data_IF_737530998201
#
_entry.id   IF_737530998201
#
_cell.length_a   1.000
_cell.length_b   1.000
_cell.length_c   1.000
_cell.angle_alpha   90.00
_cell.angle_beta   90.00
_cell.angle_gamma   90.00
#
_symmetry.space_group_name_H-M   'P 1'
#
loop_
_entity.id
_entity.type
_entity.pdbx_description
1 polymer ?
#
# COMPACT_ATOMS: atom_id res chain seq x y z
N UNK A 1 -8.79 -15.58 -2.04
CA UNK A 1 -8.80 -15.30 -3.48
C UNK A 1 -9.41 -14.49 -3.53
N UNK A 2 -8.41 -13.19 -4.20
CA UNK A 2 -8.65 -11.92 -5.06
C UNK A 2 -8.38 -12.28 -6.04
N UNK A 3 -8.91 -11.11 -6.68
CA UNK A 3 -8.75 -10.29 -8.13
C UNK A 3 -8.42 -8.72 -8.18
N UNK A 4 -7.77 -8.35 -8.49
CA UNK A 4 -7.71 -6.77 -8.87
C UNK A 4 -7.34 -6.43 -9.85
N UNK A 5 -7.33 -5.10 -10.69
CA UNK A 5 -7.31 -4.49 -11.46
C UNK A 5 -6.72 -3.32 -11.58
N UNK A 6 -6.16 -2.49 -12.12
CA UNK A 6 -5.87 -0.81 -12.28
C UNK A 6 -7.23 -0.01 -11.93
N UNK A 7 -6.34 1.30 -11.31
CA UNK A 7 -7.65 1.97 -10.87
C UNK A 7 -7.22 3.28 -11.54
N UNK A 8 -7.69 3.95 -12.21
CA UNK A 8 -8.14 5.66 -12.56
C UNK A 8 -8.22 6.34 -12.35
N UNK A 9 -6.90 7.84 -11.78
CA UNK A 9 -7.37 8.39 -11.20
C UNK A 9 -8.00 9.75 -12.22
N UNK A 10 -9.13 9.87 -11.51
CA UNK A 10 -9.96 10.82 -12.07
C UNK A 10 -9.76 12.66 -11.25
N UNK A 11 -10.31 13.73 -12.14
CA UNK A 11 -10.32 14.49 -11.09
C UNK A 11 -12.06 15.17 -10.81
N UNK A 12 -12.41 16.31 -10.62
CA UNK A 12 -13.43 16.33 -10.31
C UNK A 12 -14.70 16.07 -11.71
N UNK A 13 -14.19 16.92 -12.78
CA UNK A 13 -14.73 17.01 -13.86
C UNK A 13 -14.65 15.49 -14.74
N UNK A 14 -14.23 15.17 -13.77
CA UNK A 14 -14.30 13.20 -14.49
C UNK A 14 -13.03 12.95 -15.65
N UNK A 15 -11.85 14.16 -15.57
CA UNK A 15 -10.70 13.94 -16.60
C UNK A 15 -9.69 12.96 -15.84
N UNK A 16 -9.17 12.22 -16.91
CA UNK A 16 -8.07 11.25 -16.09
C UNK A 16 -6.76 12.03 -16.08
N UNK A 17 -6.37 11.66 -14.92
CA UNK A 17 -5.01 12.50 -14.29
C UNK A 17 -4.25 11.01 -14.25
N UNK A 18 -4.08 10.22 -14.31
CA UNK A 18 -3.30 8.94 -14.18
C UNK A 18 -3.74 7.39 -14.05
N UNK A 19 -2.78 6.60 -14.01
CA UNK A 19 -3.92 5.28 -14.36
C UNK A 19 -2.46 4.22 -12.95
N UNK A 20 -3.46 4.05 -11.28
CA UNK A 20 -2.22 3.26 -10.84
C UNK A 20 -2.63 1.62 -11.57
N UNK A 21 -1.10 1.27 -12.00
CA UNK A 21 -1.19 -0.52 -11.98
C UNK A 21 -1.02 -1.03 -11.04
N UNK A 22 -1.15 -1.73 -10.19
CA UNK A 22 -0.62 -2.45 -9.60
C UNK A 22 0.10 -3.56 -9.84
N UNK A 23 0.06 -4.12 -10.95
CA UNK A 23 0.63 -4.97 -11.14
C UNK A 23 1.00 -6.77 -10.75
N UNK A 24 1.31 -7.82 -11.63
CA UNK A 24 1.65 -8.79 -11.35
C UNK A 24 2.96 -8.78 -9.64
N UNK A 25 3.18 -7.79 -9.76
CA UNK A 25 4.66 -7.98 -8.23
C UNK A 25 3.86 -6.92 -6.89
N UNK A 26 2.64 -6.75 -6.87
CA UNK A 26 1.91 -5.68 -5.89
C UNK A 26 1.75 -6.49 -4.79
N UNK A 27 1.21 -7.56 -4.54
CA UNK A 27 1.43 -8.81 -3.66
C UNK A 27 2.73 -9.16 -2.91
N UNK A 28 3.77 -8.97 -4.00
CA UNK A 28 5.28 -9.80 -3.35
C UNK A 28 5.94 -8.48 -2.55
N UNK A 29 5.51 -6.88 -3.55
CA UNK A 29 5.91 -5.88 -2.18
C UNK A 29 4.74 -5.42 -0.70
N UNK A 30 3.90 -5.96 -0.59
CA UNK A 30 2.54 -5.51 0.21
C UNK A 30 3.69 -5.86 1.37
N UNK A 31 4.34 -6.94 1.92
CA UNK A 31 4.58 -6.88 3.17
C UNK A 31 5.90 -6.19 3.49
N UNK A 32 6.16 -5.37 2.69
CA UNK A 32 7.80 -4.06 2.29
C UNK A 32 8.06 -3.44 1.86
N UNK A 33 6.55 -2.79 1.10
CA UNK A 33 6.50 -1.47 0.77
C UNK A 33 5.16 -1.21 0.70
N UNK A 34 5.04 0.29 -0.55
CA UNK A 34 3.41 0.64 -0.72
C UNK A 34 2.59 -0.43 -1.24
N UNK A 35 1.48 -0.20 -0.54
CA UNK A 35 0.16 -0.41 -0.67
C UNK A 35 0.05 -0.03 -1.93
N UNK A 36 0.22 -0.81 -3.18
CA UNK A 36 -0.61 -0.79 -5.05
C UNK A 36 -1.48 -1.32 -4.93
N UNK A 37 -2.54 -1.95 -4.40
CA UNK A 37 -3.21 -2.63 -5.16
C UNK A 37 -4.75 -2.09 -4.55
N UNK A 38 -5.11 -1.31 -5.82
CA UNK A 38 -6.43 -0.40 -5.13
C UNK A 38 -7.50 -0.71 -5.21
N UNK A 39 -8.11 -0.21 -4.08
CA UNK A 39 -9.05 -1.32 -3.04
C UNK A 39 -10.16 -1.18 -4.39
N UNK A 40 -10.89 -0.07 -5.27
CA UNK A 40 -12.07 0.48 -5.85
C UNK A 40 -11.88 -0.69 -6.78
N UNK A 41 -10.89 -1.13 -7.08
CA UNK A 41 -10.54 -2.25 -8.45
C UNK A 41 -10.54 -3.60 -7.64
N UNK A 42 -11.08 -4.04 -6.41
CA UNK A 42 -11.00 -5.42 -5.68
C UNK A 42 -11.70 -6.09 -5.48
N UNK A 43 -12.15 -7.27 -5.79
CA UNK A 43 -13.24 -8.33 -5.70
C UNK A 43 -12.56 -9.39 -4.83
N UNK A 44 -12.91 -10.08 -3.56
CA UNK A 44 -12.75 -10.66 -2.48
C UNK A 44 -14.00 -11.85 -2.62
N UNK A 45 -13.52 -13.17 -2.98
CA UNK A 45 -14.60 -14.11 -2.85
C UNK A 45 -14.84 -13.99 -1.58
N UNK A 46 -16.07 -13.98 -1.22
CA UNK A 46 -16.77 -14.22 0.34
C UNK A 46 -16.19 -15.53 1.27
N UNK A 47 -16.26 -16.58 0.67
CA UNK A 47 -15.67 -17.19 1.70
C UNK A 47 -14.28 -17.05 2.12
N UNK A 48 -13.69 -16.47 1.29
CA UNK A 48 -12.03 -15.64 2.23
C UNK A 48 -12.19 -14.66 3.18
N UNK A 49 -13.10 -13.50 2.75
CA UNK A 49 -14.01 -12.58 3.48
C UNK A 49 -14.02 -13.14 4.76
N UNK A 50 -15.12 -13.91 4.71
CA UNK A 50 -15.79 -14.19 5.75
C UNK A 50 -14.72 -15.26 6.69
N UNK A 51 -13.51 -15.53 6.43
CA UNK A 51 -12.64 -16.64 6.67
C UNK A 51 -11.68 -15.40 7.49
N UNK A 52 -11.28 -14.16 6.97
CA UNK A 52 -10.40 -13.53 7.74
C UNK A 52 -11.01 -12.05 8.46
N UNK A 53 -12.18 -12.26 8.71
CA UNK A 53 -12.40 -11.60 9.47
C UNK A 53 -13.32 -10.18 9.01
N UNK A 54 -13.36 -10.40 7.45
CA UNK A 54 -13.44 -8.99 7.06
C UNK A 54 -12.53 -7.62 7.21
N UNK A 55 -13.06 -6.42 7.48
CA UNK A 55 -12.39 -5.60 7.61
C UNK A 55 -12.17 -5.10 8.95
N UNK A 56 -10.92 -4.09 9.68
CA UNK A 56 -10.86 -4.08 11.19
C UNK A 56 -10.89 -2.31 11.31
N UNK A 57 -12.55 -2.31 11.71
CA UNK A 57 -12.59 -0.96 12.21
C UNK A 57 -11.30 -0.50 12.91
N UNK A 58 -10.58 -0.77 13.49
CA UNK A 58 -9.51 -0.24 14.55
C UNK A 58 -8.41 0.50 13.68
N UNK A 59 -8.86 0.50 12.19
CA UNK A 59 -7.95 0.89 11.19
C UNK A 59 -8.72 2.36 10.63
N UNK A 60 -8.32 3.61 10.41
CA UNK A 60 -9.18 4.92 9.81
C UNK A 60 -8.61 4.61 8.28
N UNK A 61 -7.02 3.98 7.57
CA UNK A 61 -6.29 4.92 7.05
C UNK A 61 -5.72 2.98 5.90
N UNK A 62 -5.30 2.17 6.97
CA UNK A 62 -4.78 1.29 6.82
C UNK A 62 -5.47 0.28 6.49
N UNK A 63 -7.09 -0.11 7.10
CA UNK A 63 -7.72 -1.15 6.83
C UNK A 63 -7.75 -1.73 5.83
N UNK A 64 -7.54 -1.39 4.42
CA UNK A 64 -7.58 -2.25 3.02
C UNK A 64 -5.77 -2.95 3.07
N UNK A 65 -5.11 -2.26 3.46
CA UNK A 65 -3.61 -3.18 3.70
C UNK A 65 -3.62 -4.34 4.35
N UNK A 66 -4.17 -4.41 5.80
CA UNK A 66 -4.71 -5.15 6.55
C UNK A 66 -5.30 -6.53 6.37
N UNK A 67 -6.60 -5.76 5.63
CA UNK A 67 -7.22 -7.35 4.53
C UNK A 67 -6.82 -7.85 3.72
N UNK A 68 -6.08 -7.05 2.91
CA UNK A 68 -4.66 -7.94 1.78
C UNK A 68 -4.18 -8.66 2.56
N UNK A 69 -3.17 -7.96 3.41
CA UNK A 69 -2.07 -9.17 4.39
C UNK A 69 -2.99 -10.27 4.74
N UNK A 70 -4.05 -10.14 5.40
CA UNK A 70 -4.75 -11.29 5.87
C UNK A 70 -5.33 -12.46 4.62
N UNK A 71 -5.73 -11.77 3.37
CA UNK A 71 -5.97 -12.63 2.62
C UNK A 71 -4.73 -13.18 1.68
N UNK A 72 -3.55 -12.47 2.03
CA UNK A 72 -2.12 -12.87 1.09
C UNK A 72 -1.82 -14.29 2.02
N UNK A 73 -2.41 -14.65 3.43
CA UNK A 73 -2.24 -15.94 3.78
C UNK A 73 -2.97 -16.86 3.27
N UNK A 74 -3.94 -17.03 3.67
CA UNK A 74 -4.86 -18.23 2.71
C UNK A 74 -5.18 -18.60 1.52
N UNK A 75 -4.29 -17.29 0.39
CA UNK A 75 -4.48 -17.42 -1.13
C UNK A 75 -3.44 -16.97 -2.40
N UNK A 76 -3.89 -17.13 -3.07
CA UNK A 76 -2.81 -15.44 -4.48
C UNK A 76 -4.28 -15.03 -4.82
N UNK A 77 -3.30 -13.82 -5.64
CA UNK A 77 -3.93 -12.68 -6.09
C UNK A 77 -3.83 -12.85 -7.33
N UNK A 78 -4.92 -12.02 -7.92
CA UNK A 78 -4.51 -12.07 -9.56
C UNK A 78 -5.27 -10.94 -10.25
N UNK A 79 -4.00 -10.25 -10.93
CA UNK A 79 -4.12 -8.65 -11.39
C UNK A 79 -5.01 -9.51 -12.98
N UNK A 80 -5.75 -8.39 -12.86
CA UNK A 80 -6.79 -8.96 -14.48
C UNK A 80 -5.81 -8.09 -15.30
N UNK A 81 -5.19 -7.35 -15.41
CA UNK A 81 -4.34 -6.36 -16.52
C UNK A 81 -5.64 -5.14 -16.84
N UNK A 82 -6.25 -4.99 -16.68
CA UNK A 82 -7.28 -4.32 -16.94
C UNK A 82 -7.50 -2.91 -16.67
N UNK A 83 -8.13 -1.94 -16.43
CA UNK A 83 -8.47 -0.71 -15.62
C UNK A 83 -10.22 -0.90 -15.44
N UNK A 84 -10.47 -1.19 -13.84
CA UNK A 84 -11.75 -1.92 -13.66
C UNK A 84 -12.00 -1.12 -12.50
N UNK A 85 -11.41 0.05 -12.24
CA UNK A 85 -12.75 1.18 -11.30
C UNK A 85 -12.25 2.39 -11.55
N UNK A 86 -12.25 3.84 -11.21
CA UNK A 86 -11.87 4.88 -10.88
C UNK A 86 -12.10 5.91 -9.66
N UNK A 87 -11.05 6.19 -9.24
CA UNK A 87 -10.94 7.19 -7.99
C UNK A 87 -11.04 8.40 -7.95
N UNK A 88 -11.86 9.37 -7.85
CA UNK A 88 -11.88 10.41 -7.52
C UNK A 88 -10.38 11.64 -6.23
N UNK A 89 -9.53 11.71 -7.17
CA UNK A 89 -8.08 12.50 -6.38
C UNK A 89 -8.99 13.84 -5.70
N UNK A 90 -8.68 14.15 -4.98
CA UNK A 90 -9.02 15.57 -4.46
C UNK A 90 -7.51 16.05 -3.37
N UNK A 91 -7.52 17.34 -3.42
CA UNK A 91 -6.45 18.03 -3.16
C UNK A 91 -6.27 17.82 -1.52
N UNK A 92 -7.39 17.93 -0.90
CA UNK A 92 -7.78 17.58 0.15
C UNK A 92 -7.66 16.11 1.10
N UNK A 93 -7.30 15.23 -0.09
CA UNK A 93 -7.19 13.72 0.57
C UNK A 93 -5.90 13.44 1.58
N UNK A 94 -5.11 14.04 1.85
CA UNK A 94 -4.05 13.62 2.90
C UNK A 94 -3.42 14.82 3.20
N UNK A 95 -4.00 15.20 4.65
CA UNK A 95 -3.40 16.58 5.62
C UNK A 95 -2.04 15.96 6.07
N UNK A 96 -0.96 16.62 6.78
CA UNK A 96 0.21 16.20 7.48
C UNK A 96 -0.14 15.44 8.37
N UNK A 97 -1.06 15.52 8.96
CA UNK A 97 -1.45 15.15 10.27
C UNK A 97 -1.92 13.42 9.71
N UNK A 98 -2.73 13.37 8.64
CA UNK A 98 -3.41 11.80 8.20
C UNK A 98 -2.23 11.14 7.79
N UNK A 99 -1.00 11.85 6.64
CA UNK A 99 -0.26 10.90 6.27
C UNK A 99 0.84 10.32 7.83
N UNK A 100 0.62 11.19 9.06
CA UNK A 100 1.93 10.36 9.97
C UNK A 100 1.17 9.32 10.56
N UNK A 101 -0.60 9.35 10.58
CA UNK A 101 -1.39 8.23 11.20
C UNK A 101 -1.16 7.03 10.16
N UNK A 102 -1.75 7.71 8.95
CA UNK A 102 -1.62 6.85 7.82
C UNK A 102 0.15 5.66 7.78
N UNK A 103 1.15 6.24 8.08
CA UNK A 103 1.93 5.54 7.90
C UNK A 103 2.13 4.11 9.50
N UNK A 104 2.33 5.10 10.62
CA UNK A 104 1.65 4.22 11.57
C UNK A 104 1.05 3.27 11.77
N UNK A 105 -0.60 3.55 11.41
CA UNK A 105 -1.28 2.02 10.96
C UNK A 105 -0.60 1.11 9.86
N UNK A 106 0.14 1.88 8.55
CA UNK A 106 0.55 0.84 7.80
C UNK A 106 1.50 -0.05 8.19
N UNK A 107 2.56 0.60 9.39
CA UNK A 107 3.53 -0.47 9.85
C UNK A 107 2.77 -1.50 11.14
N UNK A 108 1.60 -0.93 11.89
CA UNK A 108 0.82 -1.80 12.24
C UNK A 108 0.25 -3.09 11.89
N UNK A 109 -0.19 -2.86 11.01
CA UNK A 109 -0.82 -3.75 9.81
C UNK A 109 0.28 -4.81 9.81
N UNK A 110 1.38 -4.06 8.91
CA UNK A 110 2.30 -5.28 8.28
C UNK A 110 2.90 -6.03 9.20
N UNK A 111 3.12 -5.17 10.64
CA UNK A 111 3.77 -5.83 11.89
C UNK A 111 2.72 -7.50 12.26
N UNK A 112 1.49 -7.08 12.73
CA UNK A 112 0.49 -8.19 12.59
C UNK A 112 -0.07 -8.97 11.56
N UNK A 113 0.47 -8.72 10.45
CA UNK A 113 0.67 -9.92 9.44
C UNK A 113 1.84 -10.79 9.58
N UNK A 114 2.51 -10.77 10.50
CA UNK A 114 3.94 -11.39 10.48
C UNK A 114 3.68 -12.66 11.17
N UNK A 115 4.21 -13.71 10.92
CA UNK A 115 3.55 -15.25 11.96
C UNK A 115 4.18 -15.29 12.93
N UNK A 116 3.19 -16.06 13.78
CA UNK A 116 3.76 -16.09 14.83
C UNK A 116 4.97 -16.34 15.47
N UNK A 117 5.79 -16.59 14.28
CA UNK A 117 7.31 -17.59 15.00
C UNK A 117 7.66 -16.06 14.36
N UNK A 118 7.93 -15.55 13.30
CA UNK A 118 8.71 -14.32 12.75
C UNK A 118 8.59 -12.93 13.67
N UNK A 119 7.13 -12.63 14.21
CA UNK A 119 6.74 -11.86 15.44
C UNK A 119 7.96 -11.65 16.22
N UNK A 120 7.79 -13.17 17.51
CA UNK A 120 8.93 -13.51 18.26
C UNK A 120 10.33 -13.02 17.86
N UNK A 121 10.81 -13.22 16.39
CA UNK A 121 12.12 -13.07 16.06
C UNK A 121 12.24 -11.58 15.81
N UNK A 122 11.17 -10.70 15.62
CA UNK A 122 11.13 -9.31 14.64
C UNK A 122 12.19 -8.59 15.94
N UNK A 123 12.06 -8.66 16.76
CA UNK A 123 13.14 -7.78 18.08
C UNK A 123 14.39 -7.99 17.78
N UNK A 124 14.95 -9.05 16.66
CA UNK A 124 16.56 -9.31 16.29
C UNK A 124 16.56 -8.51 14.69
N UNK A 125 15.88 -7.59 14.07
CA UNK A 125 15.76 -7.21 13.10
C UNK A 125 14.82 -6.13 12.75
N UNK A 126 14.15 -5.76 13.76
CA UNK A 126 13.20 -4.33 13.57
C UNK A 126 14.44 -3.16 13.35
N UNK A 127 15.55 -3.23 14.30
CA UNK A 127 16.48 -2.51 14.32
C UNK A 127 16.99 -1.83 12.89
N UNK A 128 17.53 -3.12 12.43
CA UNK A 128 18.60 -3.26 11.04
C UNK A 128 17.18 -2.92 9.72
N UNK A 129 16.09 -3.31 9.54
CA UNK A 129 15.10 -2.46 8.99
C UNK A 129 14.53 -1.32 9.13
N UNK A 130 14.78 -0.71 10.25
CA UNK A 130 14.29 0.72 10.69
C UNK A 130 15.16 1.50 10.19
N UNK A 131 16.44 0.99 10.00
CA UNK A 131 17.77 1.85 9.80
C UNK A 131 17.74 1.81 8.08
N UNK A 132 17.78 0.30 7.47
CA UNK A 132 17.57 0.50 5.73
C UNK A 132 16.71 0.91 5.37
N UNK A 133 15.45 1.35 6.07
CA UNK A 133 14.18 2.18 5.17
C UNK A 133 14.44 3.52 5.27
N UNK A 134 15.11 4.35 6.77
CA UNK A 134 15.47 5.36 6.91
C UNK A 134 16.62 5.88 5.62
N UNK A 135 17.91 4.88 5.58
CA UNK A 135 18.79 4.88 4.38
C UNK A 135 18.31 5.44 2.95
N UNK A 136 17.27 4.78 2.96
CA UNK A 136 16.62 4.07 1.65
C UNK A 136 16.02 5.04 1.83
N UNK A 137 14.85 6.17 2.42
CA UNK A 137 14.11 6.75 2.12
C UNK A 137 14.97 8.84 2.58
N UNK A 138 16.42 8.62 2.80
CA UNK A 138 17.12 9.47 2.48
C UNK A 138 17.73 9.45 1.66
N UNK A 139 18.42 8.51 0.31
CA UNK A 139 19.04 8.47 -0.62
C UNK A 139 18.03 8.64 -1.76
N UNK A 140 16.75 8.42 -1.75
CA UNK A 140 15.82 8.57 -2.61
C UNK A 140 15.53 10.51 -2.61
N UNK A 141 15.66 10.65 -1.13
CA UNK A 141 15.51 12.10 -0.92
C UNK A 141 16.92 12.93 -1.47
N UNK A 142 17.64 12.41 -1.62
CA UNK A 142 19.11 13.13 -1.94
C UNK A 142 19.26 13.03 -3.75
N UNK A 143 18.77 11.89 -4.02
CA UNK A 143 18.64 11.91 -5.35
C UNK A 143 17.36 12.58 -6.11
N UNK A 144 16.65 13.03 -5.20
CA UNK A 144 15.37 14.16 -5.69
C UNK A 144 16.47 15.19 -5.40
N UNK A 145 16.73 15.72 -4.75
CA UNK A 145 17.68 17.24 -4.58
C UNK A 145 18.42 17.36 -5.75
N UNK A 146 18.80 16.50 -5.51
CA UNK A 146 20.63 16.46 -6.95
C UNK A 146 19.91 16.91 -8.22
N UNK A 147 18.78 16.15 -8.56
CA UNK A 147 17.92 15.97 -10.12
C UNK A 147 17.15 17.61 -9.82
N UNK A 148 17.00 18.28 -8.48
CA UNK A 148 16.36 19.42 -8.77
C UNK A 148 17.15 20.67 -8.85
N UNK A 149 18.47 20.49 -8.18
CA UNK A 149 19.86 21.38 -8.46
C UNK A 149 19.72 21.43 -9.90
N UNK A 150 20.40 20.18 -10.52
CA UNK A 150 20.39 20.45 -11.81
C UNK A 150 19.77 20.87 -12.91
N UNK A 151 18.32 20.98 -12.77
CA UNK A 151 17.49 21.58 -13.56
C UNK A 151 17.26 22.86 -13.42
N UNK A 152 17.98 23.36 -12.04
CA UNK A 152 17.95 24.92 -11.91
C UNK A 152 19.38 26.12 -11.92
N UNK A 153 20.34 25.27 -12.70
CA UNK A 153 21.45 25.33 -13.55
C UNK A 153 21.41 25.36 -15.11
N UNK A 154 20.31 25.55 -15.43
CA UNK A 154 19.78 25.80 -16.93
C UNK A 154 18.93 27.17 -16.87
#
# INVERSE_FOLDING_TARGET
MLAYGACRYIDADGQELWISKAGKWAPRILKWGPDLIPQPGMLVRRAAWEQVGGLDESFKFAFDLDLLLKLQVIGGFVDVGQVVSSFRWHGDSLTVGDRSTSLAESERARRMALSPGVRRAAWLWEGPVRVATRMAANELHRRARTRLTASATQ
#
